data_IF_359715255105
#
_entry.id   IF_359715255105
#
_cell.length_a   1.000
_cell.length_b   1.000
_cell.length_c   1.000
_cell.angle_alpha   90.00
_cell.angle_beta   90.00
_cell.angle_gamma   90.00
#
_symmetry.space_group_name_H-M   'P 1'
#
loop_
_entity.id
_entity.type
_entity.pdbx_description
1 polymer ?
#
# COMPACT_ATOMS: atom_id res chain seq x y z
N UNK A 1 7.19 -11.20 -15.36
CA UNK A 1 7.72 -9.66 -16.34
C UNK A 1 8.45 -9.96 -17.36
N UNK A 2 9.49 -10.37 -17.37
CA UNK A 2 11.06 -10.72 -17.55
C UNK A 2 10.66 -11.97 -18.69
N UNK A 3 9.71 -12.78 -18.38
CA UNK A 3 9.09 -13.56 -20.22
C UNK A 3 9.21 -12.43 -20.96
N UNK A 4 8.43 -11.54 -20.78
CA UNK A 4 7.41 -10.59 -21.67
C UNK A 4 8.51 -9.07 -22.02
N UNK A 5 9.21 -9.34 -21.19
CA UNK A 5 10.91 -8.03 -21.86
C UNK A 5 11.53 -9.21 -22.52
N UNK A 6 11.78 -10.18 -22.87
CA UNK A 6 12.92 -10.73 -23.29
C UNK A 6 12.07 -11.15 -24.75
N UNK A 7 11.01 -11.19 -24.64
CA UNK A 7 10.03 -11.25 -25.84
C UNK A 7 9.41 -10.22 -26.68
N UNK A 8 9.33 -8.78 -25.84
CA UNK A 8 8.63 -7.52 -26.16
C UNK A 8 8.82 -6.37 -25.91
N UNK A 9 9.94 -6.11 -24.74
CA UNK A 9 10.03 -5.25 -24.13
C UNK A 9 9.39 -5.09 -23.20
N UNK A 10 9.66 -3.61 -22.94
CA UNK A 10 8.86 -2.96 -21.32
C UNK A 10 7.13 -3.76 -21.82
N UNK A 11 6.00 -4.32 -20.47
CA UNK A 11 5.21 -3.99 -20.65
C UNK A 11 3.91 -2.95 -20.45
N UNK A 12 5.04 -1.69 -19.77
CA UNK A 12 4.53 -0.31 -19.67
C UNK A 12 5.17 0.53 -18.76
N UNK A 13 4.47 1.70 -18.59
CA UNK A 13 5.50 2.55 -17.54
C UNK A 13 6.15 2.23 -16.60
N UNK A 14 5.03 1.40 -16.12
CA UNK A 14 5.89 1.04 -14.29
C UNK A 14 5.97 -1.11 -14.25
N UNK A 15 6.50 -1.66 -16.01
CA UNK A 15 7.36 -2.39 -15.93
C UNK A 15 8.75 -2.97 -14.37
N UNK A 16 8.29 -3.93 -14.11
CA UNK A 16 8.89 -4.09 -12.64
C UNK A 16 8.88 -2.99 -11.55
N UNK A 17 7.98 -1.98 -11.36
CA UNK A 17 8.32 -1.13 -10.44
C UNK A 17 7.56 -1.34 -9.07
N UNK A 18 7.97 -1.74 -7.97
CA UNK A 18 7.46 -2.29 -7.29
C UNK A 18 6.87 -1.33 -6.38
N UNK A 19 5.27 -1.53 -5.94
CA UNK A 19 3.93 -0.57 -5.70
C UNK A 19 3.20 -1.23 -4.03
N UNK A 20 3.70 -0.14 -3.13
CA UNK A 20 3.19 -0.57 -2.08
C UNK A 20 1.53 -0.28 -1.66
N UNK A 21 0.40 -0.90 -1.48
CA UNK A 21 -0.97 -0.53 -1.34
C UNK A 21 -1.34 -0.12 -0.06
N UNK A 22 -1.93 0.97 0.33
CA UNK A 22 -2.36 1.29 1.63
C UNK A 22 -3.81 0.15 1.57
N UNK A 23 -3.81 -0.54 3.32
CA UNK A 23 -4.02 -1.65 3.56
C UNK A 23 -5.72 -1.58 2.56
N UNK A 24 -6.57 -0.61 2.66
CA UNK A 24 -8.42 -0.17 2.33
C UNK A 24 -8.10 -0.43 0.82
N UNK A 25 -7.05 -0.63 -0.04
CA UNK A 25 -7.37 -0.41 -1.84
C UNK A 25 -7.51 -1.91 -1.90
N UNK A 26 -8.81 -2.12 -1.68
CA UNK A 26 -9.17 -3.49 -2.30
C UNK A 26 -8.82 -4.46 -3.19
N UNK A 27 -7.85 -5.79 -2.74
CA UNK A 27 -7.19 -6.38 -3.92
C UNK A 27 -7.81 -7.98 -4.12
N UNK A 28 -7.94 -8.68 -5.12
CA UNK A 28 -8.51 -9.84 -5.24
C UNK A 28 -7.34 -10.83 -4.72
N UNK A 29 -6.13 -10.46 -4.62
CA UNK A 29 -4.40 -11.51 -4.33
C UNK A 29 -4.66 -11.78 -2.91
N UNK A 30 -4.57 -10.67 -2.24
CA UNK A 30 -4.38 -10.22 -0.88
C UNK A 30 -5.38 -9.65 0.49
N UNK A 31 -5.19 -9.54 1.12
CA UNK A 31 -6.62 -9.38 2.13
C UNK A 31 -6.16 -7.84 2.29
N UNK A 32 -7.80 -7.08 2.68
CA UNK A 32 -7.90 -6.02 2.81
C UNK A 32 -9.00 -5.76 4.32
N UNK A 33 -8.02 -5.50 5.13
CA UNK A 33 -7.84 -5.73 6.40
C UNK A 33 -9.55 -4.12 6.91
N UNK A 34 -8.46 -3.06 6.25
CA UNK A 34 -9.10 -1.73 6.77
C UNK A 34 -8.33 -1.15 8.10
N UNK A 35 -7.08 -1.79 8.24
CA UNK A 35 -6.90 -1.86 9.81
C UNK A 35 -7.66 -2.31 10.98
N UNK A 36 -8.62 -3.07 10.65
CA UNK A 36 -9.34 -3.39 11.38
C UNK A 36 -9.65 -4.85 11.97
N UNK A 37 -9.60 -5.55 13.07
CA UNK A 37 -9.42 -6.68 13.71
C UNK A 37 -10.77 -7.90 12.82
N UNK A 38 -12.35 -6.46 12.40
CA UNK A 38 -13.44 -7.03 12.22
C UNK A 38 -12.79 -7.34 10.56
N UNK A 39 -12.16 -7.52 10.01
CA UNK A 39 -11.29 -7.99 8.54
C UNK A 39 -10.07 -8.91 8.57
N UNK A 40 -10.06 -9.00 9.71
CA UNK A 40 -8.52 -10.03 9.47
C UNK A 40 -9.13 -10.94 8.44
N UNK A 41 -8.02 -11.01 7.61
CA UNK A 41 -7.92 -12.17 6.88
C UNK A 41 -9.20 -11.97 5.63
N UNK A 42 -10.46 -10.49 5.66
CA UNK A 42 -10.70 -10.32 4.61
C UNK A 42 -10.21 -10.23 3.27
N UNK A 43 -10.88 -10.88 1.98
CA UNK A 43 -10.53 -10.94 0.87
C UNK A 43 -11.65 -10.50 0.11
N UNK A 44 -11.34 -8.99 -0.53
CA UNK A 44 -12.31 -8.86 -1.30
C UNK A 44 -12.89 -9.40 -2.53
N UNK A 45 -12.43 -10.34 -3.41
CA UNK A 45 -13.14 -10.88 -4.73
C UNK A 45 -12.56 -9.69 -5.71
N UNK A 46 -12.23 -8.91 -5.31
CA UNK A 46 -11.86 -8.20 -6.53
C UNK A 46 -10.90 -6.87 -6.39
N UNK A 47 -10.72 -6.27 -7.84
CA UNK A 47 -9.65 -5.33 -7.54
C UNK A 47 -10.06 -3.93 -7.26
N UNK A 48 -9.36 -3.01 -6.94
CA UNK A 48 -9.97 -1.76 -6.87
C UNK A 48 -9.40 -0.81 -8.68
N UNK A 49 -10.02 -0.44 -8.81
CA UNK A 49 -9.44 0.36 -10.28
C UNK A 49 -8.47 0.79 -10.50
N UNK A 50 -7.62 1.31 -9.31
CA UNK A 50 -5.83 1.53 -9.26
C UNK A 50 -5.59 0.51 -9.12
N UNK A 51 -5.59 -0.84 -8.54
CA UNK A 51 -5.04 -1.77 -8.36
C UNK A 51 -4.80 -2.77 -10.53
N UNK A 52 -6.04 -2.44 -10.93
CA UNK A 52 -5.90 -2.80 -12.26
C UNK A 52 -5.51 -2.17 -13.17
N UNK A 53 -4.95 -1.16 -13.02
CA UNK A 53 -4.34 0.04 -13.75
C UNK A 53 -2.86 -0.13 -13.46
N UNK A 54 -2.39 -0.10 -12.62
CA UNK A 54 -1.08 -0.37 -11.92
C UNK A 54 -0.39 -1.58 -12.65
N UNK A 55 -1.49 -2.85 -12.83
CA UNK A 55 -1.04 -4.05 -13.18
C UNK A 55 -0.83 -4.08 -14.51
N UNK A 56 -1.74 -3.68 -14.92
CA UNK A 56 -1.67 -3.15 -16.75
C UNK A 56 -0.60 -2.05 -17.10
N UNK A 57 0.17 -1.19 -16.09
CA UNK A 57 1.44 -0.78 -16.42
C UNK A 57 2.24 -1.72 -16.32
N UNK A 58 2.24 -2.69 -15.58
CA UNK A 58 3.35 -3.34 -15.63
C UNK A 58 4.24 -3.49 -14.23
N UNK A 59 3.49 -2.67 -13.11
CA UNK A 59 4.19 -2.31 -11.86
C UNK A 59 3.81 -4.16 -11.51
N UNK A 60 4.43 -4.01 -9.98
CA UNK A 60 4.31 -5.04 -9.08
C UNK A 60 3.82 -4.60 -7.93
N UNK A 61 2.68 -5.06 -7.36
CA UNK A 61 1.89 -4.86 -5.77
C UNK A 61 2.63 -5.42 -5.18
N UNK A 62 3.75 -5.21 -4.13
CA UNK A 62 4.55 -5.79 -3.16
C UNK A 62 4.04 -5.99 -1.90
N UNK A 63 2.96 -5.46 -1.23
CA UNK A 63 2.35 -5.96 -0.40
C UNK A 63 1.14 -4.87 -0.05
N UNK A 64 0.63 -4.75 1.14
CA UNK A 64 -0.34 -4.40 1.66
C UNK A 64 0.28 -3.63 2.75
N UNK A 65 -0.11 -1.99 3.03
CA UNK A 65 0.79 -1.02 4.16
C UNK A 65 -0.33 -0.60 5.23
N UNK A 66 0.21 -0.97 6.52
CA UNK A 66 -0.50 -0.84 7.55
C UNK A 66 -1.38 0.72 8.09
N UNK A 67 -2.08 0.97 8.28
CA UNK A 67 -2.65 2.15 8.39
C UNK A 67 -3.70 2.90 9.72
N UNK A 68 -4.54 3.90 9.74
CA UNK A 68 -5.16 3.97 10.78
C UNK A 68 -6.49 3.55 10.67
N UNK A 69 -6.99 2.40 11.45
CA UNK A 69 -8.00 2.02 11.77
C UNK A 69 -9.52 2.75 10.50
N UNK A 70 -9.95 2.37 9.90
CA UNK A 70 -10.92 2.62 8.86
C UNK A 70 -10.51 4.18 8.45
N UNK A 71 -9.10 4.37 8.23
CA UNK A 71 -8.12 6.20 7.83
C UNK A 71 -8.78 6.85 9.06
N UNK A 72 -9.19 6.31 10.17
CA UNK A 72 -9.51 7.69 11.12
C UNK A 72 -8.71 7.94 12.08
N UNK A 73 -7.04 6.94 12.01
CA UNK A 73 -6.14 7.30 13.39
C UNK A 73 -4.78 7.32 12.46
N UNK A 74 -4.08 8.02 13.69
CA UNK A 74 -2.35 8.22 13.07
C UNK A 74 -1.56 7.33 13.47
N UNK A 75 -1.65 6.39 14.51
CA UNK A 75 -0.45 5.69 15.09
C UNK A 75 0.01 4.03 14.40
N UNK A 76 -1.13 3.99 13.91
CA UNK A 76 -1.72 2.45 13.70
C UNK A 76 -2.87 1.55 13.51
N UNK A 77 -3.08 0.34 13.99
CA UNK A 77 -4.02 -0.41 13.96
C UNK A 77 -4.41 -1.49 14.73
N UNK A 78 -5.06 -2.23 14.45
CA UNK A 78 -5.45 -3.60 15.19
C UNK A 78 -3.89 -4.79 15.33
N UNK A 79 -3.31 -4.50 13.45
CA UNK A 79 -2.18 -4.89 13.45
C UNK A 79 -1.26 -4.29 14.03
N UNK A 80 -1.04 -3.71 14.58
CA UNK A 80 0.08 -3.01 15.67
C UNK A 80 0.57 -1.59 14.96
N UNK A 81 1.54 -1.22 15.74
CA UNK A 81 1.59 0.39 15.91
C UNK A 81 2.30 0.55 14.31
N UNK A 82 2.55 1.70 13.58
CA UNK A 82 3.20 1.88 12.79
C UNK A 82 4.63 3.10 13.31
N UNK A 83 5.93 2.52 12.93
CA UNK A 83 6.81 3.51 13.54
C UNK A 83 7.77 4.47 12.33
N UNK A 84 7.68 5.69 12.75
CA UNK A 84 8.63 6.59 12.00
C UNK A 84 9.69 6.25 11.38
N UNK A 85 10.24 5.97 9.72
CA UNK A 85 11.54 5.43 9.32
C UNK A 85 12.22 6.07 10.13
N UNK A 86 12.68 7.58 9.86
CA UNK A 86 13.62 8.32 10.45
C UNK A 86 14.16 8.17 12.24
N UNK A 87 12.82 8.12 12.95
CA UNK A 87 13.22 8.44 14.76
C UNK A 87 11.75 7.28 14.94
N UNK A 88 12.09 5.89 15.15
CA UNK A 88 11.09 5.17 15.67
C UNK A 88 10.54 5.48 16.85
N UNK A 89 10.51 6.57 17.45
CA UNK A 89 10.08 7.21 18.80
C UNK A 89 8.97 8.51 18.86
N UNK A 90 9.02 8.74 17.14
CA UNK A 90 8.13 9.80 16.96
C UNK A 90 6.95 9.11 16.29
N UNK A 91 5.88 10.05 15.91
CA UNK A 91 4.74 9.57 14.67
C UNK A 91 5.03 9.56 13.63
N UNK A 92 5.07 8.44 12.79
CA UNK A 92 4.57 8.59 11.46
C UNK A 92 3.66 9.07 10.69
N UNK A 93 3.04 10.32 11.21
CA UNK A 93 1.54 10.69 10.77
C UNK A 93 0.76 9.77 9.93
N UNK A 94 -0.41 10.15 9.62
CA UNK A 94 -1.57 8.92 8.88
C UNK A 94 -2.74 9.59 8.51
N UNK A 95 -3.59 9.08 8.17
CA UNK A 95 -3.77 7.44 8.59
C UNK A 95 -2.84 6.36 7.06
N UNK A 96 -2.35 7.29 6.14
CA UNK A 96 -1.16 5.78 5.56
C UNK A 96 0.08 6.24 5.62
N UNK A 97 0.22 6.35 6.84
CA UNK A 97 1.65 6.31 7.79
C UNK A 97 1.79 5.34 7.74
N UNK A 98 1.87 3.88 7.39
CA UNK A 98 2.72 2.52 7.13
C UNK A 98 3.17 3.14 5.19
N UNK A 99 2.22 3.21 4.36
CA UNK A 99 2.76 3.62 3.30
C UNK A 99 3.83 4.66 3.11
N UNK A 100 3.65 5.46 3.94
CA UNK A 100 4.91 6.81 4.25
C UNK A 100 6.56 6.39 4.63
N UNK A 101 6.11 5.48 6.04
CA UNK A 101 7.22 5.02 6.38
C UNK A 101 7.87 3.93 5.56
N UNK A 102 6.86 2.92 5.05
CA UNK A 102 7.26 2.01 4.03
C UNK A 102 7.96 2.46 2.63
N UNK A 103 7.99 4.04 2.03
CA UNK A 103 8.77 4.30 1.54
C UNK A 103 10.04 4.71 1.77
N UNK A 104 10.32 5.95 2.82
CA UNK A 104 10.76 6.12 3.88
C UNK A 104 11.95 4.98 4.47
N UNK A 105 11.53 3.75 4.25
CA UNK A 105 12.45 3.07 4.57
C UNK A 105 12.83 1.85 3.58
N UNK A 106 12.22 2.35 2.22
CA UNK A 106 12.82 1.73 1.28
C UNK A 106 12.18 0.54 0.92
N UNK A 107 11.34 0.01 1.45
CA UNK A 107 10.24 -1.35 1.01
C UNK A 107 10.16 -1.41 -0.37
N UNK A 108 9.48 -0.09 -0.66
CA UNK A 108 9.01 -0.39 -2.19
C UNK A 108 9.60 0.93 -2.88
N UNK A 109 9.37 0.94 -4.41
CA UNK A 109 9.49 2.37 -4.92
C UNK A 109 8.48 3.69 -5.12
N UNK A 110 7.59 2.87 -4.99
CA UNK A 110 5.58 4.26 -5.25
C UNK A 110 4.92 3.55 -3.61
N UNK A 111 4.35 4.42 -3.60
CA UNK A 111 3.50 4.08 -2.11
C UNK A 111 2.00 4.32 -2.66
N UNK A 112 0.81 3.81 -2.90
CA UNK A 112 -0.53 4.27 -2.59
C UNK A 112 -1.09 4.64 -1.69
N UNK A 113 -1.61 5.82 -0.98
CA UNK A 113 -2.01 6.30 0.21
C UNK A 113 -3.67 6.59 -0.11
N UNK A 114 -4.33 7.03 0.95
CA UNK A 114 -5.39 7.84 0.75
C UNK A 114 -5.44 9.04 1.80
N UNK A 115 -6.15 10.32 1.26
CA UNK A 115 -6.56 11.72 1.80
C UNK A 115 -7.79 12.06 2.32
N UNK A 116 -8.03 11.60 3.27
CA UNK A 116 -9.75 12.48 3.57
C UNK A 116 -9.40 13.77 4.02
N UNK A 117 -8.39 13.76 4.60
CA UNK A 117 -8.02 15.20 5.41
C UNK A 117 -6.94 15.09 5.69
N UNK A 118 -5.95 15.07 5.15
CA UNK A 118 -4.37 15.28 5.38
C UNK A 118 -3.65 13.53 5.13
N UNK A 119 -4.05 12.81 5.33
CA UNK A 119 -4.02 11.45 5.52
C UNK A 119 -2.74 10.87 4.45
N UNK A 120 -2.29 11.74 3.48
CA UNK A 120 -1.77 11.24 3.04
C UNK A 120 -0.07 12.44 3.09
N UNK A 121 -0.30 13.66 3.19
CA UNK A 121 0.23 14.84 2.91
C UNK A 121 1.16 14.72 4.77
N UNK A 122 0.49 14.42 5.79
CA UNK A 122 0.92 14.47 7.32
C UNK A 122 0.61 15.53 7.67
#
# INVERSE_FOLDING_TARGET
LDAAYAGGGLTGPLHCVPVLLKDQVETREMPTTYGSALFDGFVSGRDATIVVRLEEAGAIILAKTNMGEFASRYVGSAFGIIRNAYDPARNPSGSSGGTGTGIAANFGLVGIGEDTGGSIRG
#
